data_IF_976723575683
#
_entry.id   IF_976723575683
#
_cell.length_a   1.000
_cell.length_b   1.000
_cell.length_c   1.000
_cell.angle_alpha   90.00
_cell.angle_beta   90.00
_cell.angle_gamma   90.00
#
_symmetry.space_group_name_H-M   'P 1'
#
loop_
_entity.id
_entity.type
_entity.pdbx_description
1 polymer ?
#
# COMPACT_ATOMS: atom_id res chain seq x y z
N UNK A 1 -25.47 -21.25 1.84
CA UNK A 1 -24.79 -21.21 3.11
C UNK A 1 -25.17 -19.81 3.86
N UNK A 2 -25.81 -19.95 4.96
CA UNK A 2 -25.90 -18.57 5.61
C UNK A 2 -25.01 -17.53 5.95
N UNK A 3 -25.13 -16.24 5.14
CA UNK A 3 -24.01 -14.87 5.19
C UNK A 3 -23.70 -15.24 6.92
N UNK A 4 -24.18 -15.11 7.97
CA UNK A 4 -24.19 -14.81 9.43
C UNK A 4 -23.07 -16.29 9.42
N UNK A 5 -23.50 -17.83 9.32
CA UNK A 5 -22.52 -18.64 9.60
C UNK A 5 -22.08 -18.48 8.68
N UNK A 6 -21.57 -18.35 7.84
CA UNK A 6 -20.31 -18.37 6.99
C UNK A 6 -18.89 -17.22 7.52
N UNK A 7 -19.81 -16.04 8.08
CA UNK A 7 -18.96 -14.93 8.86
C UNK A 7 -18.32 -15.04 10.17
N UNK A 8 -19.11 -16.26 11.15
CA UNK A 8 -19.36 -16.87 12.18
C UNK A 8 -17.61 -17.76 12.21
N UNK A 9 -18.03 -18.56 11.31
CA UNK A 9 -16.81 -19.93 10.94
C UNK A 9 -15.26 -18.78 10.50
N UNK A 10 -15.48 -17.99 9.75
CA UNK A 10 -14.76 -16.94 9.38
C UNK A 10 -13.74 -16.25 10.63
N UNK A 11 -14.71 -15.92 11.49
CA UNK A 11 -13.50 -15.41 12.87
C UNK A 11 -12.82 -16.34 13.69
N UNK A 12 -14.04 -17.60 13.44
CA UNK A 12 -13.51 -19.09 14.58
C UNK A 12 -12.28 -19.00 14.22
N UNK A 13 -12.22 -19.40 12.66
CA UNK A 13 -11.15 -20.17 11.69
C UNK A 13 -9.92 -19.03 12.42
N UNK A 14 -10.12 -17.68 12.27
CA UNK A 14 -9.16 -16.33 12.26
C UNK A 14 -9.08 -16.60 13.79
N UNK A 15 -9.73 -16.29 14.69
CA UNK A 15 -9.55 -16.58 16.06
C UNK A 15 -8.28 -17.60 16.75
N UNK A 16 -8.73 -18.83 16.10
CA UNK A 16 -7.80 -19.86 16.43
C UNK A 16 -6.13 -19.62 15.98
N UNK A 17 -6.39 -19.03 14.58
CA UNK A 17 -5.30 -18.63 13.72
C UNK A 17 -4.39 -17.53 14.60
N UNK A 18 -4.84 -16.86 14.88
CA UNK A 18 -4.00 -15.51 16.11
C UNK A 18 -3.96 -16.35 17.45
N UNK A 19 -4.64 -17.20 18.00
CA UNK A 19 -4.23 -18.26 18.99
C UNK A 19 -3.00 -18.63 18.99
N UNK A 20 -2.80 -19.46 17.64
CA UNK A 20 -2.02 -19.93 17.78
C UNK A 20 -0.24 -19.27 17.72
N UNK A 21 -0.68 -18.32 16.76
CA UNK A 21 0.25 -17.07 16.53
C UNK A 21 0.84 -16.55 17.51
N UNK A 22 0.00 -16.23 18.47
CA UNK A 22 0.35 -15.75 19.85
C UNK A 22 0.82 -16.40 21.07
N UNK A 23 0.49 -18.29 20.83
CA UNK A 23 1.53 -18.87 21.41
C UNK A 23 2.96 -19.55 21.17
N UNK A 24 2.66 -19.46 20.11
CA UNK A 24 3.98 -19.21 19.41
C UNK A 24 5.39 -18.52 19.60
N UNK A 25 4.58 -17.20 19.82
CA UNK A 25 5.15 -16.11 20.39
C UNK A 25 5.86 -16.02 21.60
N UNK A 26 4.69 -16.94 22.57
CA UNK A 26 5.16 -16.62 24.22
C UNK A 26 6.08 -18.04 24.05
N UNK A 27 5.52 -18.97 23.52
CA UNK A 27 6.55 -20.55 23.94
C UNK A 27 8.39 -20.01 23.27
N UNK A 28 8.07 -19.26 22.06
CA UNK A 28 9.60 -19.16 21.76
C UNK A 28 10.22 -17.96 22.48
N UNK A 29 9.27 -17.02 23.31
CA UNK A 29 9.98 -16.05 24.20
C UNK A 29 10.80 -15.12 22.47
N UNK A 30 9.69 -14.57 21.97
CA UNK A 30 9.52 -13.62 20.94
C UNK A 30 10.82 -14.22 19.62
N UNK A 31 11.28 -15.68 20.05
CA UNK A 31 12.74 -15.84 18.84
C UNK A 31 12.12 -16.33 17.32
N UNK A 32 11.10 -16.75 17.56
CA UNK A 32 10.34 -16.68 16.02
C UNK A 32 9.98 -15.49 15.58
N UNK A 33 9.72 -14.55 16.00
CA UNK A 33 9.44 -13.16 16.08
C UNK A 33 10.50 -12.42 15.25
N UNK A 34 11.60 -13.03 15.95
CA UNK A 34 12.75 -12.13 15.98
C UNK A 34 13.29 -12.71 14.45
N UNK A 35 13.34 -14.07 14.33
CA UNK A 35 13.66 -14.35 12.65
C UNK A 35 12.64 -14.03 12.00
N UNK A 36 11.41 -14.02 11.50
CA UNK A 36 10.20 -13.77 10.84
C UNK A 36 10.78 -11.91 10.73
N UNK A 37 10.65 -11.36 11.92
CA UNK A 37 10.33 -10.49 11.34
C UNK A 37 11.80 -9.32 11.68
N UNK A 38 12.62 -9.73 12.00
CA UNK A 38 13.93 -9.02 12.32
C UNK A 38 15.34 -10.13 11.96
N UNK A 39 14.81 -11.21 11.15
CA UNK A 39 15.96 -12.00 10.77
C UNK A 39 16.55 -11.21 8.83
N UNK A 40 17.63 -10.17 9.29
CA UNK A 40 18.35 -9.93 7.83
C UNK A 40 18.60 -11.13 6.91
N UNK A 41 18.87 -12.20 7.57
CA UNK A 41 18.92 -13.78 6.95
C UNK A 41 18.09 -13.78 5.66
N UNK A 42 16.89 -13.13 5.10
CA UNK A 42 16.11 -12.91 4.38
C UNK A 42 16.72 -12.09 2.97
N UNK A 43 17.78 -10.95 3.11
CA UNK A 43 18.27 -10.44 1.91
C UNK A 43 17.82 -9.32 1.48
N UNK A 44 16.38 -8.90 3.18
CA UNK A 44 15.47 -7.67 2.84
C UNK A 44 16.33 -7.12 3.92
N UNK A 45 16.60 -5.33 3.34
CA UNK A 45 17.11 -4.15 4.14
C UNK A 45 15.41 -3.90 4.79
N UNK A 46 15.10 -3.96 6.30
CA UNK A 46 14.29 -3.09 6.68
C UNK A 46 13.64 -1.92 5.90
N UNK A 47 12.69 -1.71 6.16
CA UNK A 47 11.60 -0.48 5.56
C UNK A 47 12.76 -0.57 4.18
N UNK A 48 13.38 -1.08 3.12
CA UNK A 48 14.20 -0.76 2.25
C UNK A 48 13.18 -0.20 1.17
N UNK A 49 11.76 -0.72 0.85
CA UNK A 49 11.29 -0.13 -0.51
C UNK A 49 10.72 1.05 0.28
N UNK A 50 10.45 1.59 0.94
CA UNK A 50 10.21 3.07 1.90
C UNK A 50 11.41 4.07 1.71
N UNK A 51 12.53 3.73 2.54
CA UNK A 51 13.47 4.34 2.32
C UNK A 51 14.19 4.65 1.33
N UNK A 52 14.49 3.43 0.74
CA UNK A 52 15.77 3.04 -0.88
C UNK A 52 15.15 4.23 -1.56
N UNK A 53 14.23 4.43 -2.21
CA UNK A 53 13.48 5.63 -3.13
C UNK A 53 13.72 6.78 -2.71
N UNK A 54 13.11 7.14 -1.18
CA UNK A 54 13.91 8.43 -0.89
C UNK A 54 15.29 8.46 -0.63
N UNK A 55 15.66 7.43 -0.74
CA UNK A 55 17.14 7.89 -0.56
C UNK A 55 18.09 8.35 -1.90
N UNK A 56 17.81 7.33 -2.69
CA UNK A 56 17.90 7.77 -4.71
C UNK A 56 17.80 9.79 -4.72
N UNK A 57 17.30 10.21 -4.06
CA UNK A 57 16.82 11.34 -4.32
C UNK A 57 18.20 12.07 -4.15
N UNK A 58 18.35 12.07 -2.51
CA UNK A 58 19.62 12.65 -2.15
C UNK A 58 21.40 12.26 -2.41
N UNK A 59 21.17 10.93 -3.21
CA UNK A 59 22.48 10.70 -4.07
C UNK A 59 22.24 11.37 -5.30
N UNK A 60 21.30 11.50 -5.56
CA UNK A 60 21.27 12.33 -7.26
C UNK A 60 21.17 11.10 -8.65
N UNK A 61 20.96 10.24 -7.68
CA UNK A 61 20.63 8.93 -9.05
C UNK A 61 19.84 8.81 -9.61
N UNK A 62 19.93 8.89 -11.11
CA UNK A 62 18.65 8.84 -11.85
C UNK A 62 17.99 7.58 -11.64
N UNK A 63 17.08 7.31 -11.17
CA UNK A 63 16.06 6.00 -10.86
C UNK A 63 15.98 5.08 -11.92
N UNK A 64 15.85 5.70 -13.38
CA UNK A 64 15.47 4.68 -14.12
C UNK A 64 16.58 3.72 -14.89
N UNK A 65 17.66 4.15 -14.23
CA UNK A 65 19.44 4.00 -14.56
C UNK A 65 19.44 2.73 -13.70
N UNK A 66 18.99 2.70 -12.71
CA UNK A 66 19.14 1.62 -11.63
C UNK A 66 18.56 0.49 -12.03
N UNK A 67 19.23 -1.06 -11.97
CA UNK A 67 18.62 -2.20 -12.40
C UNK A 67 17.21 -2.38 -12.09
N UNK A 68 16.79 -2.40 -10.41
CA UNK A 68 16.09 -2.23 -9.82
C UNK A 68 14.67 -1.50 -9.76
N UNK A 69 15.08 -0.66 -10.23
CA UNK A 69 13.69 0.77 -10.00
C UNK A 69 11.99 -0.18 -10.08
N UNK A 70 11.52 -0.67 -9.20
CA UNK A 70 10.30 -1.37 -9.34
C UNK A 70 8.86 -0.82 -8.95
N UNK A 71 9.54 1.30 -8.93
CA UNK A 71 7.97 1.71 -8.90
C UNK A 71 7.92 2.20 -10.42
N UNK A 72 6.56 2.36 -10.56
CA UNK A 72 6.54 3.40 -12.07
C UNK A 72 6.43 5.10 -11.46
N UNK A 73 6.55 5.81 -12.75
CA UNK A 73 7.10 7.22 -12.11
C UNK A 73 6.16 8.12 -11.09
N UNK A 74 5.08 7.46 -11.05
CA UNK A 74 3.88 8.29 -9.80
C UNK A 74 4.47 7.63 -8.61
N UNK A 75 5.20 6.27 -8.70
CA UNK A 75 5.81 5.57 -7.45
C UNK A 75 7.15 5.84 -6.98
N UNK A 76 7.40 6.39 -8.16
CA UNK A 76 8.98 7.63 -7.57
C UNK A 76 8.49 8.72 -6.75
N UNK A 77 7.84 9.61 -7.96
CA UNK A 77 7.04 11.14 -7.73
C UNK A 77 6.40 11.01 -6.09
N UNK A 78 5.95 9.92 -5.64
CA UNK A 78 5.64 10.09 -4.42
C UNK A 78 6.81 9.71 -3.32
N UNK A 79 7.32 9.56 -3.48
CA UNK A 79 8.63 8.94 -2.43
C UNK A 79 9.61 10.39 -2.78
N UNK A 80 9.77 11.23 -3.71
CA UNK A 80 10.19 12.11 -4.27
C UNK A 80 9.65 13.44 -3.55
N UNK A 81 8.44 12.85 -3.06
CA UNK A 81 7.30 14.49 -2.73
C UNK A 81 7.91 14.05 -0.90
N UNK A 82 8.27 13.03 -0.26
CA UNK A 82 9.04 12.52 0.94
C UNK A 82 10.24 13.27 1.21
N UNK A 83 11.41 12.86 -0.01
CA UNK A 83 12.72 13.89 0.20
C UNK A 83 12.38 15.37 0.32
N UNK A 84 11.43 15.72 -0.63
CA UNK A 84 11.64 17.42 -0.12
C UNK A 84 11.19 17.88 1.07
N UNK A 85 10.06 17.16 1.98
CA UNK A 85 10.28 17.51 3.15
C UNK A 85 11.22 17.63 4.49
N UNK A 86 11.99 16.51 3.94
CA UNK A 86 13.09 15.30 5.07
C UNK A 86 13.94 16.75 4.75
N UNK A 87 14.60 17.20 5.74
CA UNK A 87 16.03 17.96 6.11
C UNK A 87 16.42 16.95 6.69
N UNK A 88 17.58 16.22 5.59
CA UNK A 88 19.03 15.62 6.09
C UNK A 88 19.95 16.11 5.25
N UNK A 89 21.30 15.49 5.31
CA UNK A 89 22.20 15.66 4.40
C UNK A 89 22.79 15.09 3.47
N UNK A 90 22.94 15.67 2.08
CA UNK A 90 23.36 14.74 1.33
C UNK A 90 23.74 13.68 1.24
N UNK A 91 23.66 12.79 0.09
CA UNK A 91 24.42 11.57 0.22
C UNK A 91 23.85 10.71 0.99
N UNK A 92 22.72 11.21 2.37
CA UNK A 92 22.44 10.35 3.44
C UNK A 92 21.99 8.51 2.89
N UNK A 93 22.53 7.99 3.36
CA UNK A 93 22.54 6.44 3.08
C UNK A 93 21.10 5.82 4.02
N UNK A 94 20.61 5.06 3.53
CA UNK A 94 19.44 4.52 3.67
C UNK A 94 19.12 4.36 4.98
N UNK A 95 20.64 3.12 5.61
CA UNK A 95 20.02 3.05 6.95
C UNK A 95 20.79 4.11 7.78
N UNK A 96 21.35 5.27 7.42
CA UNK A 96 21.49 6.51 8.19
C UNK A 96 20.00 7.20 7.74
N UNK A 97 18.91 7.06 6.72
CA UNK A 97 17.98 7.97 6.71
C UNK A 97 17.13 6.84 7.99
N UNK A 98 16.57 5.50 7.65
CA UNK A 98 16.06 5.12 8.76
C UNK A 98 16.41 5.26 10.16
N UNK A 99 18.01 5.63 10.51
CA UNK A 99 18.00 5.91 12.17
C UNK A 99 17.59 7.03 12.23
N UNK A 100 17.70 7.92 11.18
CA UNK A 100 17.09 9.64 11.69
C UNK A 100 15.66 9.86 12.05
N UNK A 101 16.01 10.89 12.78
CA UNK A 101 14.37 11.02 13.70
C UNK A 101 13.47 11.64 12.68
N UNK A 102 13.83 12.36 11.76
CA UNK A 102 13.18 12.85 10.36
C UNK A 102 12.39 11.54 9.83
N UNK A 103 13.47 10.78 9.27
CA UNK A 103 12.78 9.21 8.32
C UNK A 103 12.11 8.58 9.32
N UNK A 104 12.02 8.50 10.90
CA UNK A 104 11.68 7.56 11.04
C UNK A 104 9.89 8.33 11.68
N UNK A 105 9.97 9.43 11.79
CA UNK A 105 8.73 10.48 12.23
C UNK A 105 7.70 10.33 10.70
N UNK A 106 8.48 10.48 9.47
CA UNK A 106 7.45 10.38 8.25
C UNK A 106 7.12 8.96 8.13
N UNK A 107 7.93 7.73 8.04
CA UNK A 107 7.51 6.71 8.38
C UNK A 107 6.64 6.30 9.37
N UNK A 108 6.43 6.68 10.17
CA UNK A 108 5.46 6.52 11.26
C UNK A 108 4.10 7.32 10.94
N UNK A 109 4.36 8.73 9.94
CA UNK A 109 2.59 9.26 9.46
C UNK A 109 2.24 8.49 8.72
N UNK A 110 3.53 8.15 7.53
CA UNK A 110 2.62 7.14 6.29
C UNK A 110 2.41 5.96 6.83
N UNK A 111 2.59 5.33 7.69
CA UNK A 111 1.97 3.84 8.46
C UNK A 111 0.91 4.20 9.32
N UNK A 112 0.94 5.48 9.96
CA UNK A 112 -0.39 5.66 10.62
C UNK A 112 -1.70 6.01 9.69
N UNK A 113 -1.13 6.94 9.02
CA UNK A 113 -2.29 7.26 7.97
C UNK A 113 -2.41 6.50 7.16
N UNK A 114 -2.24 5.31 6.64
CA UNK A 114 -2.55 4.29 5.88
C UNK A 114 -3.12 3.48 6.85
N UNK A 115 -3.11 3.08 7.87
CA UNK A 115 -3.97 2.11 9.01
C UNK A 115 -5.20 3.22 9.33
N UNK A 116 -5.19 4.41 9.09
CA UNK A 116 -6.21 4.75 9.42
C UNK A 116 -7.15 5.11 8.37
N UNK A 117 -6.62 4.99 6.97
CA UNK A 117 -7.30 4.71 5.64
C UNK A 117 -8.02 3.78 5.46
N UNK A 118 -7.38 2.51 6.20
CA UNK A 118 -7.90 0.97 5.67
C UNK A 118 -8.96 0.79 6.73
N UNK A 119 -9.03 1.17 8.14
CA UNK A 119 -9.92 1.36 8.96
C UNK A 119 -11.37 1.82 8.23
N UNK A 120 -10.87 2.92 7.39
CA UNK A 120 -12.27 3.91 6.71
C UNK A 120 -12.69 3.12 5.57
N UNK A 121 -11.71 2.07 5.30
CA UNK A 121 -12.24 1.34 3.97
C UNK A 121 -13.06 0.18 4.07
N UNK A 122 -12.37 -0.41 5.76
CA UNK A 122 -12.97 -1.55 6.07
C UNK A 122 -14.91 -1.26 6.52
N UNK A 123 -14.34 -0.11 6.88
CA UNK A 123 -16.02 0.27 7.42
C UNK A 123 -17.02 1.00 6.25
N UNK A 124 -16.20 1.53 4.91
CA UNK A 124 -17.31 1.24 3.76
C UNK A 124 -17.61 0.38 2.79
N UNK A 125 -16.56 -1.01 3.15
CA UNK A 125 -16.99 -2.14 2.65
C UNK A 125 -17.44 -3.06 3.22
N UNK A 126 -17.57 -3.12 4.21
CA UNK A 126 -18.27 -4.33 5.18
C UNK A 126 -19.66 -3.03 5.80
N UNK A 127 -19.74 -1.82 5.69
CA UNK A 127 -21.01 -0.94 5.79
C UNK A 127 -21.83 -1.11 7.53
N UNK A 128 -23.25 -1.83 6.91
CA UNK A 128 -24.29 -2.02 7.84
C UNK A 128 -24.21 -3.49 7.65
N UNK A 129 -23.26 -4.45 7.08
CA UNK A 129 -23.47 -5.73 7.65
C UNK A 129 -22.83 -6.35 9.16
N UNK A 130 -22.42 -5.44 9.33
CA UNK A 130 -21.64 -5.55 10.42
C UNK A 130 -22.06 -4.24 11.17
N UNK A 131 -23.43 -4.70 12.08
CA UNK A 131 -23.97 -3.74 13.43
C UNK A 131 -23.29 -2.94 14.39
N UNK A 132 -22.59 -3.91 14.98
CA UNK A 132 -21.07 -3.41 15.73
C UNK A 132 -19.74 -2.67 15.64
N UNK A 133 -19.83 -2.07 15.69
CA UNK A 133 -18.55 -0.37 15.81
C UNK A 133 -17.39 -1.18 15.96
N UNK A 134 -17.37 -2.49 17.26
CA UNK A 134 -16.03 -2.26 17.48
C UNK A 134 -15.80 -4.17 16.78
N UNK A 135 -16.61 -4.71 16.25
CA UNK A 135 -16.44 -5.56 15.28
C UNK A 135 -15.25 -5.16 13.92
N UNK A 136 -15.44 -3.94 13.62
CA UNK A 136 -14.74 -3.95 12.34
C UNK A 136 -13.94 -3.37 12.80
N UNK A 137 -13.69 -2.45 14.20
CA UNK A 137 -12.42 -2.19 14.62
C UNK A 137 -11.21 -3.36 14.77
N UNK A 138 -12.18 -4.61 15.48
CA UNK A 138 -11.64 -5.96 15.50
C UNK A 138 -11.05 -6.10 14.25
N UNK A 139 -11.88 -6.39 13.32
CA UNK A 139 -11.20 -6.60 11.76
C UNK A 139 -9.99 -6.04 11.59
N UNK A 140 -10.10 -4.62 11.42
CA UNK A 140 -9.10 -4.29 10.88
C UNK A 140 -7.67 -4.45 11.23
N UNK A 141 -7.63 -4.07 13.26
CA UNK A 141 -6.69 -4.98 13.63
C UNK A 141 -6.22 -5.43 12.99
N UNK A 142 -7.02 -7.25 13.43
CA UNK A 142 -6.45 -8.23 13.18
C UNK A 142 -6.07 -8.10 11.62
N UNK A 143 -6.38 -7.81 10.77
CA UNK A 143 -5.58 -8.03 9.29
C UNK A 143 -4.52 -7.50 9.26
N UNK A 144 -4.30 -6.19 10.07
CA UNK A 144 -2.90 -5.65 9.99
C UNK A 144 -2.14 -6.01 10.75
N UNK A 145 -2.28 -6.72 12.13
CA UNK A 145 -1.12 -7.43 12.84
C UNK A 145 -1.09 -8.87 11.62
N UNK A 146 -2.31 -9.29 10.77
CA UNK A 146 -1.74 -10.76 10.13
C UNK A 146 -0.25 -10.64 8.90
N UNK A 147 0.39 -11.59 9.51
CA UNK A 147 1.61 -11.98 8.43
C UNK A 147 1.51 -11.49 7.33
N UNK A 148 1.11 -11.06 6.06
CA UNK A 148 1.10 -10.64 4.88
C UNK A 148 1.18 -9.15 5.07
N UNK A 149 0.71 -8.59 6.11
CA UNK A 149 1.21 -7.06 6.29
C UNK A 149 1.57 -6.67 7.31
N UNK A 150 1.86 -6.56 8.84
CA UNK A 150 2.71 -6.47 9.40
C UNK A 150 4.19 -7.66 9.45
N UNK A 151 4.50 -8.86 8.92
CA UNK A 151 5.22 -9.52 8.76
C UNK A 151 6.26 -9.62 7.40
N UNK A 152 5.50 -8.66 6.42
CA UNK A 152 5.68 -8.13 4.95
C UNK A 152 6.15 -6.75 4.98
N UNK A 153 4.23 -6.37 4.51
CA UNK A 153 4.31 -5.49 3.83
C UNK A 153 5.34 -3.60 5.04
N UNK A 154 4.65 -4.21 6.35
CA UNK A 154 4.93 -3.15 7.01
C UNK A 154 6.55 -3.08 7.07
N UNK A 155 7.12 -4.17 7.62
CA UNK A 155 8.19 -4.76 8.06
C UNK A 155 9.68 -4.48 6.46
N UNK A 156 9.44 -4.52 5.28
CA UNK A 156 9.79 -3.87 4.02
C UNK A 156 9.83 -2.60 3.92
N UNK A 157 8.21 -1.75 4.66
CA UNK A 157 8.06 -0.14 3.98
C UNK A 157 7.58 -0.24 2.46
N UNK A 158 6.56 -1.70 2.27
CA UNK A 158 5.98 -1.77 1.01
C UNK A 158 5.04 -1.29 0.65
N UNK A 159 4.60 0.26 -0.19
CA UNK A 159 3.41 1.00 -0.65
C UNK A 159 2.70 0.04 -0.91
N UNK A 160 2.84 -1.34 -1.24
CA UNK A 160 1.52 -2.56 -1.63
C UNK A 160 0.34 -2.04 -0.28
N UNK A 161 0.65 -1.98 1.07
CA UNK A 161 -1.01 -1.91 1.80
C UNK A 161 -1.26 -0.58 1.71
N UNK A 162 -0.53 1.17 1.28
CA UNK A 162 -0.82 1.76 0.97
C UNK A 162 -2.05 1.95 -0.28
N UNK A 163 -1.61 1.10 -1.32
CA UNK A 163 -2.42 0.76 -2.51
C UNK A 163 -3.24 0.08 -2.51
N UNK A 164 -3.26 -1.04 -1.87
CA UNK A 164 -4.27 -2.01 -1.30
C UNK A 164 -5.37 -0.89 -0.72
N UNK A 165 -5.44 -0.37 0.82
CA UNK A 165 -6.06 0.57 1.33
C UNK A 165 -7.01 1.62 0.39
N UNK A 166 -6.16 2.26 -0.60
CA UNK A 166 -6.87 2.96 -2.02
C UNK A 166 -7.34 2.17 -2.84
N UNK A 167 -7.38 1.52 -3.05
CA UNK A 167 -7.99 0.33 -3.87
C UNK A 167 -9.67 -0.50 -3.29
N UNK A 168 -9.19 -0.31 -2.14
CA UNK A 168 -10.44 -1.27 -1.06
C UNK A 168 -11.32 0.43 -0.83
N UNK A 169 -11.01 1.84 -0.77
CA UNK A 169 -11.59 2.76 -0.94
C UNK A 169 -12.36 3.73 -1.95
N UNK A 170 -11.60 2.74 -3.28
CA UNK A 170 -12.27 2.97 -4.52
C UNK A 170 -13.01 2.04 -4.93
N UNK A 171 -13.47 0.81 -4.50
CA UNK A 171 -13.96 -0.70 -4.48
C UNK A 171 -15.44 0.12 -3.66
N UNK A 172 -15.03 0.13 -2.30
CA UNK A 172 -16.25 0.82 -1.65
C UNK A 172 -17.45 2.05 -1.85
N UNK A 173 -16.21 3.05 -2.82
CA UNK A 173 -16.79 4.48 -3.45
C UNK A 173 -17.94 4.01 -5.14
N UNK A 174 -17.04 3.04 -5.61
CA UNK A 174 -17.97 2.69 -6.80
C UNK A 174 -19.14 3.19 -7.19
N UNK A 175 -19.74 2.59 -6.20
CA UNK A 175 -21.49 2.04 -6.24
C UNK A 175 -21.83 3.27 -5.21
N UNK A 176 -21.15 4.27 -5.01
CA UNK A 176 -22.28 5.20 -4.45
C UNK A 176 -23.13 5.98 -5.39
N UNK A 177 -24.01 6.67 -4.87
CA UNK A 177 -24.93 7.48 -5.41
C UNK A 177 -24.78 9.05 -5.89
N UNK A 178 -23.84 9.26 -5.10
CA UNK A 178 -22.97 10.53 -5.44
C UNK A 178 -22.39 10.08 -6.73
N UNK A 179 -22.28 11.01 -7.46
CA UNK A 179 -21.61 10.97 -8.76
C UNK A 179 -20.18 11.54 -8.37
N UNK A 180 -19.98 12.13 -7.43
CA UNK A 180 -18.16 12.66 -7.20
C UNK A 180 -17.85 11.68 -6.81
N UNK A 181 -18.63 10.79 -5.97
CA UNK A 181 -18.06 9.57 -5.07
C UNK A 181 -16.93 8.68 -6.13
N UNK A 182 -18.17 8.36 -6.86
CA UNK A 182 -17.91 7.51 -7.89
C UNK A 182 -16.70 8.16 -8.94
N UNK A 183 -16.56 9.50 -9.15
CA UNK A 183 -15.43 10.10 -10.25
C UNK A 183 -14.15 10.13 -9.11
N UNK A 184 -14.31 10.01 -7.59
CA UNK A 184 -12.88 9.90 -6.48
C UNK A 184 -12.41 8.46 -7.37
N UNK A 185 -13.68 7.16 -7.03
CA UNK A 185 -13.32 5.70 -7.24
C UNK A 185 -11.98 5.24 -8.37
N UNK A 186 -12.58 6.19 -9.68
CA UNK A 186 -11.75 6.19 -10.72
C UNK A 186 -10.88 6.76 -10.75
N UNK A 187 -10.57 8.39 -9.89
CA UNK A 187 -9.12 8.66 -9.79
C UNK A 187 -8.40 7.58 -9.12
N UNK A 188 -8.85 6.71 -7.81
CA UNK A 188 -7.77 6.71 -6.92
C UNK A 188 -7.44 5.32 -7.75
N UNK A 189 -8.77 4.34 -8.60
CA UNK A 189 -7.88 3.49 -9.34
C UNK A 189 -6.48 3.38 -10.37
N UNK A 190 -6.88 4.70 -10.85
CA UNK A 190 -5.92 5.54 -11.64
C UNK A 190 -4.60 5.68 -11.57
N UNK A 191 -4.80 6.42 -9.98
CA UNK A 191 -3.81 7.05 -9.00
C UNK A 191 -2.95 5.64 -8.69
N UNK A 192 -3.72 4.19 -8.26
CA UNK A 192 -2.92 3.51 -7.84
C UNK A 192 -2.27 2.15 -8.71
N UNK A 193 -2.73 2.18 -10.18
CA UNK A 193 -2.13 1.81 -11.19
C UNK A 193 -1.00 2.50 -11.73
N UNK A 194 -0.82 3.57 -11.07
CA UNK A 194 0.71 4.86 -11.74
C UNK A 194 1.60 4.38 -10.67
N UNK A 195 1.09 4.17 -9.01
CA UNK A 195 1.42 3.46 -7.70
C UNK A 195 2.28 2.45 -7.88
N UNK A 196 1.58 1.36 -8.53
CA UNK A 196 2.13 -0.45 -9.00
C UNK A 196 1.28 -0.65 -10.48
N UNK A 197 1.38 -1.48 -11.55
CA UNK A 197 0.93 -1.78 -12.42
C UNK A 197 -0.24 -2.44 -12.12
N UNK A 198 -0.47 -3.14 -11.06
CA UNK A 198 -1.88 -4.38 -10.75
C UNK A 198 -2.81 -4.17 -10.60
N UNK A 199 -3.08 -2.51 -9.77
CA UNK A 199 -4.37 -2.29 -9.71
C UNK A 199 -5.58 -2.08 -10.89
N UNK A 200 -4.46 -1.67 -12.10
CA UNK A 200 -4.91 -2.15 -13.46
C UNK A 200 -6.08 -2.75 -13.91
N UNK A 201 -5.72 -3.93 -13.58
CA UNK A 201 -6.97 -5.09 -13.22
C UNK A 201 -8.22 -4.49 -12.71
N UNK A 202 -8.57 -4.04 -11.86
CA UNK A 202 -9.87 -3.16 -11.54
C UNK A 202 -10.42 -2.63 -12.35
N UNK A 203 -9.67 -2.23 -13.90
CA UNK A 203 -10.41 -1.60 -14.76
C UNK A 203 -11.31 -2.28 -15.42
N UNK A 204 -10.74 -3.70 -15.56
CA UNK A 204 -11.54 -4.94 -15.75
C UNK A 204 -13.12 -5.23 -15.04
N UNK A 205 -13.29 -4.52 -13.89
CA UNK A 205 -14.21 -4.95 -12.78
C UNK A 205 -15.08 -3.78 -14.03
N UNK A 206 -14.91 -2.99 -14.32
CA UNK A 206 -15.57 -1.77 -15.06
C UNK A 206 -16.32 -2.25 -16.19
N UNK A 207 -15.31 -3.13 -16.81
CA UNK A 207 -15.92 -3.47 -18.14
C UNK A 207 -16.61 -4.83 -17.79
N UNK A 208 -16.86 -5.49 -16.93
CA UNK A 208 -17.53 -6.47 -17.15
C UNK A 208 -18.64 -6.40 -16.22
N UNK A 209 -19.09 -5.07 -15.62
CA UNK A 209 -20.06 -4.34 -15.04
C UNK A 209 -20.91 -3.48 -16.41
N UNK A 210 -20.32 -3.65 -17.21
CA UNK A 210 -21.01 -2.76 -18.44
C UNK A 210 -20.92 -1.05 -18.59
N UNK A 211 -20.24 -0.57 -17.57
CA UNK A 211 -19.57 0.25 -17.18
C UNK A 211 -18.85 1.61 -17.93
N UNK A 212 -18.98 1.58 -19.85
CA UNK A 212 -18.47 1.32 -20.50
C UNK A 212 -17.66 3.08 -20.67
N UNK A 213 -18.73 4.11 -19.88
CA UNK A 213 -18.07 5.96 -20.13
C UNK A 213 -17.64 5.83 -19.00
N UNK A 214 -17.55 4.95 -17.69
CA UNK A 214 -16.32 4.89 -16.56
C UNK A 214 -15.28 4.46 -16.89
N UNK A 215 -15.49 3.17 -17.59
CA UNK A 215 -14.09 2.61 -18.06
C UNK A 215 -13.18 3.37 -18.91
N UNK A 216 -14.01 4.10 -19.87
CA UNK A 216 -13.02 4.77 -21.14
C UNK A 216 -12.56 6.28 -19.82
N UNK A 217 -12.88 7.27 -19.31
CA UNK A 217 -12.59 7.50 -18.58
C UNK A 217 -11.16 7.23 -17.62
N UNK A 218 -11.28 5.98 -17.07
CA UNK A 218 -10.45 5.53 -16.51
C UNK A 218 -9.11 4.80 -16.83
N UNK A 219 -9.52 4.63 -17.89
CA UNK A 219 -8.04 4.43 -18.69
C UNK A 219 -7.31 5.91 -19.26
N UNK A 220 -8.43 7.24 -19.83
CA UNK A 220 -7.67 8.29 -19.70
C UNK A 220 -6.84 8.93 -18.76
N UNK A 221 -7.52 8.41 -17.02
CA UNK A 221 -6.70 8.63 -15.79
C UNK A 221 -5.75 7.89 -15.95
N UNK A 222 -5.74 6.68 -16.14
CA UNK A 222 -4.62 5.68 -16.12
C UNK A 222 -3.58 6.48 -16.89
N UNK A 223 -3.79 6.22 -18.20
CA UNK A 223 -2.93 6.84 -18.90
C UNK A 223 -2.29 8.14 -18.07
N UNK A 224 -2.82 8.97 -17.83
CA UNK A 224 -2.49 10.17 -17.19
C UNK A 224 -1.42 10.15 -15.84
N UNK A 225 -2.24 8.91 -15.33
CA UNK A 225 -1.09 8.95 -13.70
C UNK A 225 0.10 8.21 -13.69
N UNK A 226 0.19 7.27 -14.92
CA UNK A 226 1.28 6.25 -14.97
C UNK A 226 1.93 6.61 -16.08
N UNK A 227 1.68 7.63 -17.41
CA UNK A 227 3.06 8.54 -18.02
C UNK A 227 3.14 9.46 -18.02
N UNK A 228 2.45 10.46 -17.40
CA UNK A 228 2.58 11.85 -17.56
C UNK A 228 3.64 12.06 -16.45
N UNK A 229 3.95 11.18 -15.04
CA UNK A 229 5.00 11.49 -14.12
C UNK A 229 6.34 10.85 -14.85
N UNK A 230 6.24 10.37 -16.08
CA UNK A 230 7.97 9.87 -16.70
C UNK A 230 8.23 11.06 -17.68
N UNK A 231 7.59 11.61 -17.61
CA UNK A 231 8.17 13.36 -18.41
C UNK A 231 9.25 14.30 -17.03
N UNK A 232 8.78 13.91 -15.81
CA UNK A 232 9.80 14.91 -14.76
C UNK A 232 11.40 13.78 -14.38
N UNK A 233 11.26 12.56 -15.23
CA UNK A 233 12.43 11.67 -14.82
C UNK A 233 12.73 10.86 -16.14
N UNK A 234 13.10 12.08 -17.17
CA UNK A 234 13.57 11.36 -18.62
C UNK A 234 12.88 10.86 -19.67
N UNK A 235 11.38 11.04 -19.06
CA UNK A 235 10.31 10.86 -20.76
C UNK A 235 10.41 9.53 -21.14
N UNK A 236 10.54 9.59 -22.57
CA UNK A 236 10.75 8.77 -23.21
C UNK A 236 11.83 7.50 -22.96
N UNK A 237 12.76 8.03 -22.56
CA UNK A 237 14.21 7.00 -22.06
C UNK A 237 13.55 6.48 -20.87
N UNK A 238 12.97 7.28 -19.88
CA UNK A 238 12.55 6.54 -18.54
C UNK A 238 11.41 5.76 -18.85
N UNK A 239 10.02 5.82 -20.06
CA UNK A 239 9.28 4.51 -19.96
C UNK A 239 10.38 3.35 -21.17
N UNK A 240 11.25 3.68 -21.74
CA UNK A 240 11.88 2.28 -21.86
C UNK A 240 12.51 1.74 -21.17
N UNK A 241 13.40 2.07 -20.33
CA UNK A 241 13.79 1.65 -19.29
C UNK A 241 13.00 1.01 -18.47
N UNK A 242 11.91 1.47 -18.22
CA UNK A 242 10.77 0.56 -17.17
C UNK A 242 10.08 -0.52 -17.74
N UNK A 243 10.30 -0.71 -18.81
CA UNK A 243 9.26 -1.73 -19.33
C UNK A 243 10.64 -2.97 -19.81
#
# INVERSE_FOLDING_TARGET
MNKKLARNWLYFIWGIANTVVLTVAFVTKGKVFKKIFFAMSLGFEQFGDFFGPICWHYQGINVYEIYDCNFPALGVAFFDFFSRILNVSDNTSQTGLMNSAYGAVIFMIFVVTTFILFTFAIELLVGTDIEKKWEKYYISISLVCSFPFMGYAVKTGNVVFFVLTLMMLAIGLKDSENKYCREIALLLIAFCAGMKIFPAALGLLYLKEKRWKESLRLVIYGIIFFFVPFLIYGGWSAICLFF
#
